data_IF_154892475206
#
_entry.id   IF_154892475206
#
_cell.length_a   1.000
_cell.length_b   1.000
_cell.length_c   1.000
_cell.angle_alpha   90.00
_cell.angle_beta   90.00
_cell.angle_gamma   90.00
#
_symmetry.space_group_name_H-M   'P 1'
#
loop_
_entity.id
_entity.type
_entity.pdbx_description
1 polymer ?
#
# COMPACT_ATOMS: atom_id res chain seq x y z
N UNK A 1 -18.35 -4.45 -0.25
CA UNK A 1 -19.10 -4.88 0.38
C UNK A 1 -20.40 -4.88 0.93
N UNK A 2 -21.65 -4.74 0.22
CA UNK A 2 -22.94 -4.17 0.79
C UNK A 2 -23.01 -5.37 2.11
N UNK A 3 -22.91 -4.56 3.20
CA UNK A 3 -23.26 -5.02 4.74
C UNK A 3 -24.36 -5.48 4.86
N UNK A 4 -25.16 -4.38 4.34
CA UNK A 4 -26.52 -4.52 4.09
C UNK A 4 -27.64 -5.31 3.46
N UNK A 5 -27.04 -5.23 2.37
CA UNK A 5 -27.73 -6.55 1.54
C UNK A 5 -27.08 -8.06 1.45
N UNK A 6 -26.30 -8.17 2.40
CA UNK A 6 -25.42 -9.46 2.08
C UNK A 6 -24.58 -9.52 0.81
N UNK A 7 -23.97 -8.64 0.09
CA UNK A 7 -23.91 -8.51 -0.99
C UNK A 7 -21.77 -9.22 -1.04
N UNK A 8 -21.90 -10.00 -1.34
CA UNK A 8 -20.21 -10.68 -1.80
C UNK A 8 -20.44 -10.69 -2.78
N UNK A 9 -18.52 -10.21 -3.46
CA UNK A 9 -18.07 -9.81 -5.00
C UNK A 9 -18.10 -10.84 -5.06
N UNK A 10 -18.99 -11.37 -6.60
CA UNK A 10 -19.15 -12.86 -6.96
C UNK A 10 -17.54 -13.69 -7.52
N UNK A 11 -17.00 -12.08 -8.08
CA UNK A 11 -15.82 -12.72 -8.25
C UNK A 11 -14.56 -11.39 -8.39
N UNK A 12 -13.48 -11.79 -8.49
CA UNK A 12 -12.64 -10.68 -8.61
C UNK A 12 -12.09 -11.16 -9.59
N UNK A 13 -11.44 -9.92 -11.47
CA UNK A 13 -10.75 -10.04 -11.71
C UNK A 13 -9.57 -9.36 -11.94
N UNK A 14 -8.27 -10.26 -12.20
CA UNK A 14 -6.62 -10.03 -12.53
C UNK A 14 -6.36 -10.04 -13.98
N UNK A 15 -5.81 -9.02 -14.23
CA UNK A 15 -5.42 -9.20 -15.98
C UNK A 15 -6.54 -10.12 -16.86
N UNK A 16 -7.49 -10.07 -16.21
CA UNK A 16 -8.95 -10.22 -17.74
C UNK A 16 -9.12 -11.64 -17.05
N UNK A 17 -8.19 -12.31 -15.71
CA UNK A 17 -8.96 -13.84 -15.52
C UNK A 17 -9.31 -13.62 -14.21
N UNK A 18 -10.60 -14.37 -13.93
CA UNK A 18 -10.88 -14.93 -12.72
C UNK A 18 -9.74 -15.16 -11.62
N UNK A 19 -9.85 -14.29 -10.42
CA UNK A 19 -9.15 -14.68 -9.16
C UNK A 19 -9.83 -15.43 -8.27
N UNK A 20 -9.61 -16.39 -7.49
CA UNK A 20 -10.41 -16.74 -6.10
C UNK A 20 -9.05 -16.57 -4.99
N UNK A 21 -9.25 -15.53 -4.33
CA UNK A 21 -8.31 -15.08 -3.58
C UNK A 21 -9.48 -15.49 -1.86
N UNK A 22 -9.05 -16.18 -0.71
CA UNK A 22 -9.41 -16.77 0.30
C UNK A 22 -8.37 -16.70 1.18
N UNK A 23 -7.57 -15.73 1.18
CA UNK A 23 -6.34 -16.17 2.20
C UNK A 23 -5.48 -15.10 1.72
N UNK A 24 -4.66 -14.66 2.68
CA UNK A 24 -3.24 -13.83 2.24
C UNK A 24 -2.40 -13.97 1.16
N UNK A 25 -1.94 -14.90 1.33
CA UNK A 25 -0.94 -15.82 0.76
C UNK A 25 -1.22 -16.04 -1.32
N UNK A 26 -2.52 -16.37 -1.34
CA UNK A 26 -3.42 -16.48 -2.51
C UNK A 26 -3.51 -14.88 -2.97
N UNK A 27 -3.42 -13.85 -2.11
CA UNK A 27 -3.61 -12.48 -2.49
C UNK A 27 -2.18 -12.34 -3.44
N UNK A 28 -0.70 -12.59 -2.15
CA UNK A 28 0.60 -12.19 -2.51
C UNK A 28 0.47 -13.36 -4.22
N UNK A 29 0.05 -14.58 -4.33
CA UNK A 29 0.79 -15.02 -5.59
C UNK A 29 -0.38 -14.63 -6.74
N UNK A 30 -1.04 -13.96 -6.56
CA UNK A 30 -1.90 -13.54 -7.66
C UNK A 30 -1.41 -11.58 -7.70
N UNK A 31 -0.39 -11.00 -7.36
CA UNK A 31 0.73 -10.04 -7.30
C UNK A 31 -0.07 -9.06 -6.77
N UNK A 32 -0.79 -9.52 -5.17
CA UNK A 32 -1.34 -8.49 -4.59
C UNK A 32 -0.51 -7.96 -3.45
N UNK A 33 -0.20 -6.11 -3.42
CA UNK A 33 0.53 -6.03 -1.72
C UNK A 33 -0.32 -5.62 -0.87
N UNK A 34 -0.37 -5.20 0.16
CA UNK A 34 -1.13 -4.73 1.24
C UNK A 34 -0.50 -3.86 2.47
N UNK A 35 -0.68 -2.82 2.06
CA UNK A 35 0.13 -1.88 3.39
C UNK A 35 -0.98 -1.09 4.23
N UNK A 36 -0.71 -2.61 5.43
CA UNK A 36 -1.85 -1.88 6.30
C UNK A 36 -1.82 -0.15 6.98
N UNK A 37 -3.04 0.20 7.60
CA UNK A 37 -2.93 1.22 8.67
C UNK A 37 -1.94 0.87 9.96
N UNK A 38 -2.18 -0.03 10.46
CA UNK A 38 -1.81 -0.57 11.04
C UNK A 38 -0.08 -1.08 11.16
N UNK A 39 0.59 -0.49 10.28
CA UNK A 39 2.32 -0.91 10.42
C UNK A 39 2.67 -1.32 12.13
N UNK A 40 2.47 -1.41 13.30
CA UNK A 40 3.43 -1.51 14.32
C UNK A 40 2.49 -2.89 14.66
N UNK A 41 1.64 -3.32 14.68
CA UNK A 41 0.85 -4.38 15.16
C UNK A 41 0.32 -5.28 14.08
N UNK A 42 0.55 -5.04 13.03
CA UNK A 42 0.35 -6.07 11.23
C UNK A 42 1.46 -5.58 10.29
N UNK A 43 2.09 -4.34 10.31
CA UNK A 43 3.19 -4.46 9.49
C UNK A 43 4.06 -4.45 9.67
N UNK A 44 4.65 -5.11 10.52
CA UNK A 44 6.26 -4.96 11.14
C UNK A 44 6.53 -6.02 12.07
N UNK A 45 7.14 -6.34 12.12
CA UNK A 45 8.04 -7.34 13.65
C UNK A 45 8.87 -6.37 14.12
N UNK A 46 8.51 -5.90 15.26
CA UNK A 46 9.30 -4.33 15.41
C UNK A 46 10.74 -4.96 16.20
N UNK A 47 10.45 -5.86 16.59
CA UNK A 47 11.78 -6.43 17.53
C UNK A 47 12.85 -7.28 16.72
N UNK A 48 12.26 -7.17 14.93
CA UNK A 48 13.20 -8.08 14.68
C UNK A 48 14.35 -6.85 13.33
N UNK A 49 14.97 -6.91 12.85
CA UNK A 49 16.24 -6.01 12.03
C UNK A 49 15.20 -5.55 10.83
N UNK A 50 15.76 -4.90 10.19
CA UNK A 50 15.13 -4.32 8.83
C UNK A 50 15.37 -5.26 7.63
N UNK A 51 16.73 -6.22 7.82
CA UNK A 51 16.69 -7.27 6.87
C UNK A 51 15.95 -8.02 6.79
N UNK A 52 15.51 -8.63 8.47
CA UNK A 52 13.97 -9.58 8.22
C UNK A 52 13.34 -9.01 7.80
N UNK A 53 12.62 -8.05 8.11
CA UNK A 53 11.09 -7.39 8.03
C UNK A 53 10.96 -7.33 6.65
N UNK A 54 12.12 -6.99 5.92
CA UNK A 54 12.41 -6.90 4.12
C UNK A 54 12.11 -7.77 3.27
N UNK A 55 12.25 -8.64 3.79
CA UNK A 55 12.09 -10.34 3.17
C UNK A 55 10.74 -10.95 3.44
N UNK A 56 10.30 -10.76 5.00
CA UNK A 56 8.87 -11.39 5.24
C UNK A 56 7.45 -11.37 4.15
N UNK A 57 7.58 -10.90 2.82
CA UNK A 57 6.57 -10.91 2.05
C UNK A 57 6.89 -12.30 1.10
N UNK A 58 8.37 -12.16 0.99
CA UNK A 58 8.74 -13.01 -0.05
C UNK A 58 9.69 -13.96 0.26
N UNK A 59 9.63 -14.15 1.49
CA UNK A 59 10.95 -15.73 1.56
C UNK A 59 11.38 -16.43 0.95
N UNK A 60 10.37 -16.89 -0.16
CA UNK A 60 10.93 -18.30 -1.00
C UNK A 60 11.68 -17.47 -1.95
N UNK A 61 11.41 -16.11 -2.48
CA UNK A 61 13.01 -15.10 -3.16
C UNK A 61 13.72 -14.94 -3.02
N UNK A 62 13.73 -15.10 -1.53
CA UNK A 62 15.23 -15.16 -0.90
C UNK A 62 15.90 -16.49 -0.18
N UNK A 63 15.43 -17.57 -1.01
CA UNK A 63 15.54 -18.97 0.12
C UNK A 63 16.26 -19.10 -1.42
N UNK A 64 17.89 -20.19 -1.22
CA UNK A 64 18.36 -21.29 -2.26
C UNK A 64 18.34 -22.54 -1.76
N UNK A 65 17.33 -23.44 -2.00
CA UNK A 65 16.46 -24.74 -1.20
C UNK A 65 16.17 -24.17 0.65
N UNK A 66 16.83 -24.77 1.05
CA UNK A 66 16.53 -24.75 2.47
C UNK A 66 16.82 -23.39 3.44
N UNK A 67 17.72 -22.67 2.78
CA UNK A 67 18.57 -21.85 3.12
C UNK A 67 18.24 -20.43 2.52
N UNK A 68 18.54 -19.21 3.50
CA UNK A 68 18.30 -17.80 2.96
C UNK A 68 19.37 -17.59 2.00
N UNK A 69 19.38 -16.78 1.30
CA UNK A 69 20.27 -16.17 0.66
C UNK A 69 20.74 -14.78 0.95
N UNK A 70 22.16 -14.84 2.13
CA UNK A 70 22.16 -13.70 2.69
C UNK A 70 22.97 -12.43 1.52
N UNK A 71 24.09 -12.94 1.01
CA UNK A 71 24.51 -11.67 -0.36
C UNK A 71 23.13 -10.81 -0.50
N UNK A 72 22.19 -12.38 -1.43
CA UNK A 72 20.67 -11.25 -1.91
C UNK A 72 20.14 -10.38 -1.33
N UNK A 73 20.14 -11.30 0.46
CA UNK A 73 19.18 -10.00 1.49
C UNK A 73 19.92 -8.66 1.46
N UNK A 74 21.44 -8.85 1.94
CA UNK A 74 21.96 -7.92 1.86
C UNK A 74 22.45 -6.71 0.70
N UNK A 75 21.99 -7.34 -0.47
CA UNK A 75 22.20 -6.22 -1.57
C UNK A 75 20.83 -5.68 -1.62
N UNK A 76 19.79 -6.46 -2.03
CA UNK A 76 18.47 -5.65 -1.69
C UNK A 76 17.75 -5.19 -0.35
N UNK A 77 18.63 -4.98 0.72
CA UNK A 77 18.54 -4.00 1.99
C UNK A 77 19.40 -3.12 1.49
N UNK A 78 20.33 -2.89 1.28
CA UNK A 78 20.95 -1.72 1.05
C UNK A 78 20.25 -1.08 -0.36
N UNK A 79 19.99 -1.72 -1.37
CA UNK A 79 18.92 -0.95 -2.25
C UNK A 79 17.37 -0.17 -1.78
N UNK A 80 16.71 -1.22 -0.71
CA UNK A 80 15.87 -0.17 0.16
C UNK A 80 16.21 0.82 0.63
N UNK A 81 17.42 0.79 1.32
CA UNK A 81 17.97 1.99 2.22
C UNK A 81 18.15 3.24 1.29
N UNK A 82 18.65 2.88 0.49
CA UNK A 82 18.97 4.02 -0.84
C UNK A 82 17.92 4.68 -1.43
N UNK A 83 16.87 3.42 -2.12
CA UNK A 83 16.43 4.26 -3.10
C UNK A 83 14.97 4.16 -2.09
N UNK A 84 14.34 4.22 -1.32
CA UNK A 84 13.53 4.47 -0.37
C UNK A 84 13.97 5.60 1.22
N UNK A 85 15.43 6.04 1.02
CA UNK A 85 15.80 7.08 1.69
C UNK A 85 15.58 6.56 3.10
N UNK A 86 15.85 5.47 3.89
CA UNK A 86 15.71 4.73 5.04
C UNK A 86 16.49 5.18 5.70
N UNK A 87 16.72 6.34 6.39
CA UNK A 87 17.57 6.87 7.94
C UNK A 87 17.70 6.08 8.74
N UNK A 88 18.80 5.03 8.54
CA UNK A 88 19.32 3.71 9.17
C UNK A 88 21.11 4.05 9.11
N UNK A 89 21.46 3.34 10.81
CA UNK A 89 23.23 2.91 10.29
C UNK A 89 23.22 1.55 9.38
N UNK A 90 22.49 0.90 9.49
CA UNK A 90 22.57 -0.57 8.83
C UNK A 90 21.09 -1.43 8.76
N UNK A 91 21.32 -2.15 7.11
CA UNK A 91 19.97 -3.05 7.24
C UNK A 91 19.73 -3.79 8.90
N UNK A 92 20.50 -3.99 9.44
CA UNK A 92 20.44 -4.92 10.81
C UNK A 92 19.42 -4.30 11.90
N UNK A 93 19.46 -2.56 11.88
CA UNK A 93 19.17 -2.25 12.94
C UNK A 93 17.43 -2.46 13.20
N UNK A 94 17.20 -2.40 14.63
CA UNK A 94 16.11 -2.83 14.78
C UNK A 94 15.14 -2.33 14.30
N UNK A 95 13.60 -2.43 13.88
CA UNK A 95 12.79 -0.98 12.92
C UNK A 95 12.07 -0.67 14.53
N UNK A 96 11.99 -1.60 15.38
CA UNK A 96 11.40 -0.45 16.68
C UNK A 96 11.73 1.04 17.24
N UNK A 97 13.18 0.77 16.58
CA UNK A 97 14.17 1.97 16.83
C UNK A 97 14.24 3.36 16.10
N UNK A 98 13.34 3.47 14.45
CA UNK A 98 12.88 3.92 14.10
C UNK A 98 12.08 5.29 13.97
N UNK A 99 11.91 5.76 13.62
CA UNK A 99 11.17 6.90 13.33
C UNK A 99 9.79 6.23 12.73
N UNK A 100 8.40 7.08 12.62
CA UNK A 100 7.71 6.74 12.41
C UNK A 100 7.54 6.22 10.87
N UNK A 101 7.78 7.61 10.00
CA UNK A 101 8.37 7.39 8.82
C UNK A 101 9.37 6.71 7.85
N UNK A 102 10.35 6.38 9.04
CA UNK A 102 11.11 4.62 8.35
C UNK A 102 10.64 3.47 8.56
N UNK A 103 9.66 3.37 9.54
CA UNK A 103 8.84 2.64 9.55
C UNK A 103 8.53 2.13 8.28
N UNK A 104 7.94 2.97 8.18
CA UNK A 104 6.62 3.03 7.23
C UNK A 104 7.19 2.72 5.74
N UNK A 105 8.68 3.08 5.34
CA UNK A 105 9.33 2.69 4.22
C UNK A 105 9.58 1.17 3.99
N UNK A 106 10.18 0.81 5.48
CA UNK A 106 10.55 -0.46 4.92
C UNK A 106 8.94 -1.39 5.64
N UNK A 107 7.84 -0.55 5.54
CA UNK A 107 6.87 -1.54 5.25
C UNK A 107 6.31 -1.58 3.68
N UNK A 108 6.94 -0.63 2.92
CA UNK A 108 6.97 -0.78 1.77
C UNK A 108 7.96 -0.86 1.05
N UNK A 109 9.02 -1.29 1.77
CA UNK A 109 10.07 -2.01 0.86
C UNK A 109 9.85 -3.59 1.33
N UNK A 110 9.26 -3.90 2.19
CA UNK A 110 8.91 -5.57 2.40
C UNK A 110 7.71 -5.80 1.41
N UNK A 111 7.28 -4.90 0.58
CA UNK A 111 6.08 -5.12 -0.59
C UNK A 111 6.69 -4.84 -1.89
N UNK A 112 7.55 -3.84 -2.11
CA UNK A 112 8.47 -3.77 -2.99
C UNK A 112 9.33 -4.95 -3.62
N UNK A 113 9.65 -5.28 -2.69
CA UNK A 113 10.57 -6.67 -3.04
C UNK A 113 9.88 -8.24 -2.88
N UNK A 114 8.48 -8.00 -3.63
CA UNK A 114 7.81 -8.75 -3.85
C UNK A 114 7.38 -8.53 -5.52
N UNK A 115 6.80 -9.92 -6.38
CA UNK A 115 6.45 -9.12 -7.52
C UNK A 115 5.22 -8.89 -7.93
N UNK A 116 4.50 -7.72 -6.55
CA UNK A 116 3.49 -7.41 -6.70
C UNK A 116 3.11 -6.60 -7.80
N UNK A 117 1.55 -6.88 -8.27
CA UNK A 117 1.42 -5.76 -9.77
C UNK A 117 0.21 -4.49 -9.11
N UNK A 118 -0.54 -4.79 -8.26
CA UNK A 118 -1.36 -3.76 -7.47
C UNK A 118 -0.86 -4.19 -6.19
N UNK A 119 -0.75 -3.01 -5.66
CA UNK A 119 -0.20 -2.25 -4.55
C UNK A 119 -1.50 -1.23 -3.89
N UNK A 120 -1.60 -2.19 -2.65
CA UNK A 120 -3.05 -1.38 -1.81
C UNK A 120 -2.48 -0.88 -0.46
N UNK A 121 -2.56 0.70 -0.48
CA UNK A 121 -2.00 1.40 0.54
C UNK A 121 -3.62 1.67 1.56
N UNK A 122 -3.45 1.50 2.34
CA UNK A 122 -4.52 1.47 3.33
C UNK A 122 -3.58 2.74 4.53
N UNK A 123 -4.26 4.10 4.48
CA UNK A 123 -3.58 5.34 5.47
C UNK A 123 -2.11 5.23 5.22
N UNK A 124 -1.67 5.61 3.86
CA UNK A 124 -0.25 5.49 4.07
C UNK A 124 1.14 6.09 4.77
N UNK A 125 0.14 7.70 4.81
CA UNK A 125 0.85 8.12 5.61
C UNK A 125 0.44 8.99 6.71
N UNK A 126 -0.85 8.22 7.90
CA UNK A 126 -1.28 8.68 9.02
C UNK A 126 -0.02 8.27 9.73
N UNK A 127 0.20 9.28 10.76
CA UNK A 127 1.03 9.28 12.38
C UNK A 127 2.45 9.05 11.28
N UNK A 128 2.61 9.90 10.26
CA UNK A 128 4.34 10.24 9.96
C UNK A 128 5.07 11.61 9.52
N UNK A 129 5.85 12.16 9.82
CA UNK A 129 5.75 14.16 9.59
C UNK A 129 5.87 14.59 8.11
N UNK A 130 5.29 15.46 8.04
CA UNK A 130 5.16 15.64 6.32
C UNK A 130 6.67 15.78 5.61
N UNK A 131 7.61 15.70 5.84
CA UNK A 131 8.88 15.12 5.21
C UNK A 131 8.32 13.96 4.98
N UNK A 132 8.17 13.38 5.41
CA UNK A 132 7.96 11.04 5.25
C UNK A 132 7.15 11.40 4.67
N UNK A 133 6.06 12.13 4.68
CA UNK A 133 4.46 11.85 3.74
C UNK A 133 5.38 11.96 1.84
N UNK A 134 5.85 13.09 1.76
CA UNK A 134 6.10 13.61 0.54
C UNK A 134 7.33 12.21 -0.03
N UNK A 135 8.27 11.94 0.59
CA UNK A 135 8.37 10.29 0.23
C UNK A 135 7.88 9.42 0.01
N UNK A 136 6.44 9.13 0.42
CA UNK A 136 5.70 8.04 0.45
C UNK A 136 5.14 8.22 -0.92
N UNK A 137 4.32 9.79 -1.31
CA UNK A 137 4.44 9.97 -2.11
C UNK A 137 5.12 9.41 -3.67
N UNK A 138 6.11 9.97 -3.33
CA UNK A 138 7.22 9.85 -4.34
C UNK A 138 7.46 8.49 -4.96
N UNK A 139 7.12 7.73 -4.00
CA UNK A 139 7.06 5.75 -3.93
C UNK A 139 5.78 5.22 -5.26
N UNK A 140 4.53 5.89 -4.88
CA UNK A 140 3.60 5.59 -5.04
C UNK A 140 3.70 5.96 -6.55
N UNK A 141 4.24 7.72 -6.69
CA UNK A 141 4.14 8.01 -7.84
C UNK A 141 5.40 7.13 -8.52
N UNK A 142 6.11 6.18 -8.18
CA UNK A 142 7.48 5.33 -9.36
C UNK A 142 6.85 4.05 -9.45
N UNK A 143 5.83 3.48 -8.36
CA UNK A 143 5.36 2.39 -8.65
C UNK A 143 4.26 2.49 -10.13
N UNK A 144 3.92 3.70 -9.83
CA UNK A 144 2.86 3.90 -11.40
C UNK A 144 3.38 4.04 -12.68
N UNK A 145 5.06 4.71 -12.24
CA UNK A 145 5.69 5.27 -13.41
C UNK A 145 6.27 3.83 -13.80
N UNK A 146 6.02 2.53 -13.08
CA UNK A 146 6.77 1.28 -13.59
C UNK A 146 5.69 0.50 -14.31
N UNK A 147 4.82 1.09 -14.55
CA UNK A 147 3.02 0.32 -14.37
C UNK A 147 1.98 -0.34 -13.88
N UNK A 148 2.78 -0.14 -12.22
CA UNK A 148 2.08 -1.07 -11.14
C UNK A 148 0.73 -0.34 -11.27
N UNK A 149 -0.16 -0.93 -10.61
CA UNK A 149 -1.71 -0.28 -10.00
C UNK A 149 -1.48 -0.19 -8.61
N UNK A 150 -1.93 1.47 -8.53
CA UNK A 150 -1.77 1.55 -6.81
C UNK A 150 -3.60 1.99 -6.51
N UNK A 151 -3.67 1.56 -5.73
CA UNK A 151 -4.88 1.82 -4.58
C UNK A 151 -4.57 2.45 -3.28
N UNK A 152 -5.22 3.72 -3.03
CA UNK A 152 -5.30 4.24 -1.76
C UNK A 152 -6.23 4.40 -1.41
N UNK A 153 -6.62 3.96 0.18
CA UNK A 153 -6.97 4.08 0.97
C UNK A 153 -7.07 5.37 2.01
N UNK A 154 -7.59 6.63 2.10
CA UNK A 154 -7.08 7.61 2.74
C UNK A 154 -7.94 8.63 2.87
N UNK A 155 -8.26 9.13 4.31
CA UNK A 155 -9.51 9.89 5.10
C UNK A 155 -8.89 11.13 4.44
N UNK A 156 -7.54 11.63 4.32
CA UNK A 156 -7.81 12.63 4.17
C UNK A 156 -7.67 13.63 2.40
N UNK A 157 -8.34 14.52 2.90
CA UNK A 157 -9.23 15.09 1.51
C UNK A 157 -7.74 16.10 0.13
N UNK A 158 -6.66 16.44 1.05
CA UNK A 158 -5.66 17.07 0.13
C UNK A 158 -5.02 15.77 -0.45
N UNK A 159 -4.55 14.37 0.47
CA UNK A 159 -3.73 13.55 -0.37
C UNK A 159 -4.70 13.03 -1.14
N UNK A 160 -6.29 12.88 -1.14
CA UNK A 160 -7.03 12.13 -1.99
C UNK A 160 -6.78 12.68 -3.53
N UNK A 161 -7.18 14.20 -3.32
CA UNK A 161 -7.04 14.92 -4.36
C UNK A 161 -5.92 15.50 -5.25
N UNK A 162 -4.66 15.31 -4.78
CA UNK A 162 -3.09 15.66 -5.23
C UNK A 162 -2.87 14.16 -5.65
N UNK A 163 -3.20 12.94 -5.40
CA UNK A 163 -2.49 11.70 -5.61
C UNK A 163 -3.37 10.95 -6.84
N UNK A 164 -4.80 11.47 -6.66
CA UNK A 164 -5.44 10.40 -6.99
C UNK A 164 -5.87 10.74 -8.67
N UNK A 165 -5.79 9.54 -9.60
CA UNK A 165 -5.76 9.69 -10.98
C UNK A 165 -7.94 9.76 -11.33
N UNK A 166 -8.62 8.92 -10.18
CA UNK A 166 -10.18 8.41 -10.28
C UNK A 166 -10.11 8.29 -8.47
N UNK A 167 -11.21 8.67 -7.92
CA UNK A 167 -11.32 8.23 -6.76
C UNK A 167 -13.07 7.48 -7.08
N UNK A 168 -12.85 6.94 -6.19
CA UNK A 168 -14.20 5.94 -5.45
C UNK A 168 -14.45 6.13 -3.76
N UNK A 169 -16.00 7.00 -3.88
CA UNK A 169 -16.12 7.21 -2.82
C UNK A 169 -17.08 6.26 -1.87
N UNK A 170 -16.67 5.52 -0.87
CA UNK A 170 -17.80 5.06 -0.22
C UNK A 170 -18.33 5.29 1.27
N UNK A 171 -19.50 4.78 1.44
CA UNK A 171 -20.43 4.99 2.35
C UNK A 171 -21.20 4.32 3.28
N UNK A 172 -20.86 3.01 4.27
CA UNK A 172 -21.57 2.24 5.12
C UNK A 172 -21.32 0.72 4.24
N UNK A 173 -20.13 0.81 3.11
CA UNK A 173 -20.09 -0.18 2.43
C UNK A 173 -20.74 -0.58 0.93
N UNK A 174 -21.26 0.74 0.42
CA UNK A 174 -21.29 1.37 -0.67
C UNK A 174 -20.98 2.40 -1.44
N UNK A 175 -20.93 1.97 -2.92
CA UNK A 175 -20.31 3.40 -3.72
C UNK A 175 -21.01 4.31 -3.82
N UNK A 176 -20.68 5.52 -3.52
CA UNK A 176 -21.75 6.50 -3.21
C UNK A 176 -21.43 7.27 -4.46
N UNK A 177 -20.24 7.47 -5.40
CA UNK A 177 -19.89 8.17 -6.42
C UNK A 177 -18.30 7.13 -7.24
N UNK A 178 -18.25 7.49 -8.52
CA UNK A 178 -16.99 7.97 -9.00
C UNK A 178 -16.59 8.29 -9.88
N UNK A 179 -15.35 9.45 -9.33
CA UNK A 179 -14.79 10.34 -10.15
C UNK A 179 -13.93 10.71 -10.62
N UNK A 180 -13.35 10.97 -11.45
CA UNK A 180 -12.54 10.99 -12.75
C UNK A 180 -11.91 12.13 -12.19
N UNK A 181 -10.40 12.43 -12.58
CA UNK A 181 -9.90 13.44 -12.29
C UNK A 181 -10.33 15.02 -13.37
N UNK A 182 -10.61 14.37 -14.47
CA UNK A 182 -11.11 15.98 -15.32
C UNK A 182 -12.37 16.11 -14.82
N UNK A 183 -13.16 15.27 -13.84
CA UNK A 183 -14.44 15.72 -13.92
C UNK A 183 -14.76 17.01 -12.84
N UNK A 184 -15.29 17.60 -13.61
CA UNK A 184 -15.97 19.14 -12.07
C UNK A 184 -16.07 18.50 -11.16
N UNK A 185 -16.72 17.90 -10.70
CA UNK A 185 -17.22 16.73 -9.68
C UNK A 185 -15.19 16.52 -8.81
N UNK A 186 -14.41 16.62 -9.31
CA UNK A 186 -13.12 16.16 -9.07
C UNK A 186 -12.70 17.43 -8.04
N UNK A 187 -13.46 17.54 -6.79
CA UNK A 187 -13.22 18.57 -5.72
C UNK A 187 -13.50 18.26 -4.46
N UNK A 188 -13.00 19.28 -3.03
CA UNK A 188 -13.26 18.56 -2.45
C UNK A 188 -14.80 18.38 -1.86
N UNK A 189 -15.59 19.57 -2.08
CA UNK A 189 -17.34 19.81 -2.01
C UNK A 189 -17.71 18.76 -2.13
N UNK A 190 -17.96 18.34 -3.23
CA UNK A 190 -18.67 17.52 -4.10
C UNK A 190 -18.16 15.59 -3.29
N UNK A 191 -17.35 15.63 -3.51
CA UNK A 191 -16.40 14.51 -2.62
C UNK A 191 -17.13 14.14 -1.18
N UNK A 192 -17.29 15.28 -0.70
CA UNK A 192 -17.32 15.02 0.93
C UNK A 192 -19.09 15.44 1.07
N UNK A 193 -19.92 15.77 0.09
CA UNK A 193 -21.02 15.42 -0.21
C UNK A 193 -21.58 13.92 -0.49
N UNK A 194 -21.38 13.25 -1.51
CA UNK A 194 -21.06 11.89 -1.90
C UNK A 194 -20.57 11.19 -0.63
N UNK A 195 -19.72 11.22 0.16
CA UNK A 195 -19.27 11.02 1.23
C UNK A 195 -20.28 10.63 2.43
N UNK A 196 -21.32 11.98 2.84
CA UNK A 196 -22.19 12.25 3.33
C UNK A 196 -23.61 11.73 2.67
N UNK A 197 -23.73 11.16 1.38
CA UNK A 197 -24.93 10.79 0.62
C UNK A 197 -25.45 11.04 0.16
N UNK A 198 -24.78 12.58 0.33
CA UNK A 198 -25.73 13.68 -0.97
C UNK A 198 -25.26 12.84 -2.84
N UNK A 199 -26.23 13.53 -3.58
CA UNK A 199 -25.99 12.83 -5.04
C UNK A 199 -25.29 14.23 -5.33
N UNK A 200 -24.40 13.67 -6.83
CA UNK A 200 -23.75 14.54 -7.63
C UNK A 200 -24.81 14.46 -8.37
N UNK A 201 -25.05 15.85 -8.62
CA UNK A 201 -25.59 16.59 -9.75
C UNK A 201 -24.96 16.52 -11.18
N UNK A 202 -25.65 15.55 -12.12
CA UNK A 202 -25.10 15.86 -13.62
C UNK A 202 -25.24 16.88 -14.34
#
# INVERSE_FOLDING_TARGET
>A
IDVENGYTPKYITIKGKQAHIKTPRQAIQHGIAFLTEDRKGQGLVLAQSIRTNLILANMKGFSTGLFLNEKKIEDVGQNNIASLRIKTPSIDEIVGQLSGGNQQKVVIGKWVNTDADIFIFDEPTRGIDVGAKVEVYNVMNSLVKQGKCVIMVSSEMPEILGMSDRVIVMRGGKVMAEVDRDSEHFNQEDLMKAAWGGKLDD
#
